data_IF_528303686315
#
_entry.id   IF_528303686315
#
_cell.length_a   1.000
_cell.length_b   1.000
_cell.length_c   1.000
_cell.angle_alpha   90.00
_cell.angle_beta   90.00
_cell.angle_gamma   90.00
#
_symmetry.space_group_name_H-M   'P 1'
#
loop_
_entity.id
_entity.type
_entity.pdbx_description
1 polymer ?
#
# COMPACT_ATOMS: atom_id res chain seq x y z
N UNK A 1 85.68 2.48 -19.14
CA UNK A 1 84.92 2.25 -17.75
C UNK A 1 84.72 3.98 -17.77
N UNK A 2 83.71 4.81 -17.87
CA UNK A 2 83.46 5.76 -17.30
C UNK A 2 82.92 6.53 -18.46
N UNK A 3 81.29 7.50 -18.36
CA UNK A 3 81.15 8.35 -17.37
C UNK A 3 80.06 8.39 -17.09
N UNK A 4 79.15 9.63 -15.96
CA UNK A 4 78.02 9.90 -16.19
C UNK A 4 77.71 10.99 -17.09
N UNK A 5 76.65 11.64 -17.21
CA UNK A 5 74.98 11.82 -16.77
C UNK A 5 74.03 12.44 -18.08
N UNK A 6 73.05 12.66 -17.50
CA UNK A 6 71.63 12.81 -17.71
C UNK A 6 70.65 13.49 -18.59
N UNK A 7 69.10 13.15 -18.51
CA UNK A 7 68.05 14.12 -18.83
C UNK A 7 67.75 14.03 -20.27
N UNK A 8 66.59 14.03 -20.95
CA UNK A 8 65.29 14.34 -20.41
C UNK A 8 64.13 13.72 -21.13
N UNK A 9 63.04 13.72 -21.43
CA UNK A 9 61.75 13.25 -22.72
C UNK A 9 60.67 12.56 -22.77
N UNK A 10 59.29 12.47 -22.47
CA UNK A 10 58.32 11.84 -22.38
C UNK A 10 58.01 11.05 -23.66
N UNK A 11 57.47 9.82 -24.03
CA UNK A 11 56.35 9.57 -24.51
C UNK A 11 55.22 8.37 -24.30
N UNK A 12 53.57 8.41 -23.80
CA UNK A 12 53.06 7.70 -24.49
C UNK A 12 53.28 5.96 -23.70
N UNK A 13 51.69 6.19 -22.67
CA UNK A 13 50.73 5.58 -22.76
C UNK A 13 49.71 6.25 -21.66
N UNK A 14 48.62 6.70 -22.80
CA UNK A 14 47.67 7.50 -22.36
C UNK A 14 46.50 6.53 -22.42
N UNK A 15 45.79 5.79 -21.42
CA UNK A 15 44.67 5.02 -21.59
C UNK A 15 43.74 5.61 -21.08
N UNK A 16 42.90 5.70 -22.10
CA UNK A 16 41.54 6.53 -22.15
C UNK A 16 40.95 5.21 -21.28
N UNK A 17 40.47 6.02 -20.20
CA UNK A 17 39.14 5.25 -19.62
C UNK A 17 37.89 6.86 -19.69
N UNK A 18 37.09 5.94 -20.65
CA UNK A 18 35.57 6.71 -20.54
C UNK A 18 34.97 6.73 -19.64
N UNK A 19 34.32 7.72 -19.17
CA UNK A 19 33.42 7.86 -18.13
C UNK A 19 31.89 7.09 -18.46
N UNK A 20 32.32 5.76 -17.92
CA UNK A 20 30.73 5.05 -18.02
C UNK A 20 29.48 5.90 -17.26
N UNK A 21 28.64 6.27 -18.61
CA UNK A 21 27.63 7.21 -18.17
C UNK A 21 26.69 7.02 -17.14
N UNK A 22 26.49 6.94 -16.07
CA UNK A 22 25.86 6.19 -14.89
C UNK A 22 24.85 7.37 -14.72
N UNK A 23 24.48 8.50 -15.51
CA UNK A 23 23.34 9.61 -15.42
C UNK A 23 22.29 9.03 -15.80
N UNK A 24 21.85 8.54 -16.58
CA UNK A 24 20.53 7.75 -17.73
C UNK A 24 19.79 6.72 -16.56
N UNK A 25 20.24 5.92 -15.56
CA UNK A 25 19.36 5.05 -14.85
C UNK A 25 18.43 5.88 -13.95
N UNK A 26 19.27 6.63 -12.84
CA UNK A 26 18.68 7.46 -12.21
C UNK A 26 17.74 8.47 -12.39
N UNK A 27 18.12 9.18 -13.88
CA UNK A 27 16.84 9.71 -14.20
C UNK A 27 15.68 8.95 -15.15
N UNK A 28 16.18 7.52 -15.25
CA UNK A 28 14.94 6.96 -15.64
C UNK A 28 14.02 6.48 -14.83
N UNK A 29 14.66 6.14 -13.30
CA UNK A 29 14.28 5.78 -12.42
C UNK A 29 13.07 6.81 -11.32
N UNK A 30 13.86 8.12 -11.88
CA UNK A 30 12.79 9.11 -11.08
C UNK A 30 11.97 10.05 -12.47
N UNK A 31 11.93 9.72 -13.67
CA UNK A 31 10.70 9.44 -15.00
C UNK A 31 9.94 8.43 -14.69
N UNK A 32 10.08 7.29 -14.21
CA UNK A 32 8.84 6.38 -13.91
C UNK A 32 8.01 6.61 -13.18
N UNK A 33 9.30 6.73 -12.10
CA UNK A 33 8.47 7.20 -10.35
C UNK A 33 7.28 8.29 -10.89
N UNK A 34 7.56 9.53 -11.31
CA UNK A 34 7.03 10.54 -11.66
C UNK A 34 5.72 10.23 -12.45
N UNK A 35 5.71 9.46 -13.65
CA UNK A 35 4.92 8.99 -14.56
C UNK A 35 4.35 8.03 -13.93
N UNK A 36 4.34 7.23 -13.29
CA UNK A 36 3.46 6.42 -12.18
C UNK A 36 2.64 6.92 -11.25
N UNK A 37 3.38 8.34 -10.37
CA UNK A 37 2.50 9.04 -9.65
C UNK A 37 1.50 9.98 -10.67
N UNK A 38 1.83 10.59 -11.69
CA UNK A 38 0.75 11.37 -12.84
C UNK A 38 -0.42 10.31 -13.56
N UNK A 39 -0.17 8.62 -13.70
CA UNK A 39 -0.76 7.89 -13.72
C UNK A 39 -1.67 7.66 -12.99
N UNK A 40 -1.54 7.30 -11.48
CA UNK A 40 -2.19 7.57 -10.20
C UNK A 40 -2.99 8.71 -9.82
N UNK A 41 -2.86 10.14 -10.36
CA UNK A 41 -3.86 11.00 -10.10
C UNK A 41 -4.64 10.64 -11.18
N UNK A 42 -4.14 10.57 -12.42
CA UNK A 42 -5.02 10.50 -13.76
C UNK A 42 -6.69 9.46 -13.12
N UNK A 43 -5.88 8.16 -13.01
CA UNK A 43 -6.90 7.12 -12.56
C UNK A 43 -7.91 8.03 -11.36
N UNK A 44 -7.21 8.63 -10.48
CA UNK A 44 -8.25 8.98 -9.19
C UNK A 44 -8.98 9.96 -9.82
N UNK A 45 -8.88 11.00 -10.89
CA UNK A 45 -9.70 11.92 -11.77
C UNK A 45 -10.63 11.12 -12.26
N UNK A 46 -10.43 9.85 -12.75
CA UNK A 46 -11.22 9.02 -14.23
C UNK A 46 -12.59 8.46 -13.33
N UNK A 47 -11.74 7.64 -12.03
CA UNK A 47 -12.90 7.43 -11.13
C UNK A 47 -13.92 8.29 -10.59
N UNK A 48 -13.48 9.43 -9.90
CA UNK A 48 -13.68 10.41 -9.42
C UNK A 48 -15.03 10.69 -10.54
N UNK A 49 -14.82 10.81 -11.93
CA UNK A 49 -15.79 11.41 -12.67
C UNK A 49 -16.62 10.81 -13.06
N UNK A 50 -16.18 9.49 -13.03
CA UNK A 50 -17.59 7.94 -13.26
C UNK A 50 -18.74 8.17 -12.25
N UNK A 51 -17.90 8.28 -10.54
CA UNK A 51 -19.11 8.79 -9.77
C UNK A 51 -19.52 9.91 -9.75
N UNK A 52 -18.97 11.15 -10.07
CA UNK A 52 -19.75 12.36 -10.84
C UNK A 52 -21.09 12.03 -11.64
N UNK A 53 -20.47 11.36 -13.07
CA UNK A 53 -21.43 11.06 -13.91
C UNK A 53 -22.67 10.05 -13.24
N UNK A 54 -22.25 9.03 -12.19
CA UNK A 54 -23.48 8.46 -11.64
C UNK A 54 -24.31 9.24 -10.52
N UNK A 55 -24.04 10.76 -9.98
CA UNK A 55 -24.47 10.96 -9.33
C UNK A 55 -25.40 12.03 -10.08
N UNK A 56 -25.00 12.91 -11.33
CA UNK A 56 -25.53 13.83 -12.17
C UNK A 56 -26.92 13.09 -12.91
N UNK A 57 -27.17 11.13 -13.08
CA UNK A 57 -28.07 10.68 -13.52
C UNK A 57 -27.69 11.29 -15.24
N UNK A 58 -26.55 11.48 -15.62
CA UNK A 58 -26.28 11.69 -17.24
C UNK A 58 -26.30 10.13 -17.99
N UNK A 59 -27.88 10.06 -18.54
CA UNK A 59 -28.43 8.77 -18.83
C UNK A 59 -27.11 8.04 -19.49
N UNK A 60 -26.99 7.06 -19.42
CA UNK A 60 -26.44 5.38 -20.14
C UNK A 60 -26.98 4.31 -19.99
N UNK A 61 -27.82 4.39 -21.30
CA UNK A 61 -28.10 3.04 -21.78
C UNK A 61 -27.10 1.59 -21.12
N UNK A 62 -27.54 0.61 -22.06
CA UNK A 62 -28.23 -0.63 -20.88
C UNK A 62 -27.16 -1.36 -20.26
N UNK A 63 -27.56 -1.81 -18.95
CA UNK A 63 -27.11 -2.61 -17.62
C UNK A 63 -25.64 -3.37 -18.43
N UNK A 64 -24.09 -2.54 -18.34
CA UNK A 64 -23.48 -2.96 -18.29
C UNK A 64 -23.08 -3.62 -17.10
N UNK A 65 -23.17 -5.18 -17.02
CA UNK A 65 -22.52 -6.42 -16.19
C UNK A 65 -21.53 -5.88 -15.87
N UNK A 66 -21.37 -5.55 -14.64
CA UNK A 66 -19.83 -5.35 -13.93
C UNK A 66 -18.96 -6.02 -14.88
N UNK A 67 -18.19 -5.26 -15.17
CA UNK A 67 -16.51 -6.15 -15.74
C UNK A 67 -16.36 -6.73 -14.25
N UNK A 68 -15.85 -7.45 -14.06
CA UNK A 68 -14.90 -7.76 -13.04
C UNK A 68 -13.50 -6.88 -13.41
N UNK A 69 -13.15 -6.14 -12.74
CA UNK A 69 -12.15 -5.05 -12.44
C UNK A 69 -10.75 -6.45 -11.92
N UNK A 70 -10.20 -6.24 -12.95
CA UNK A 70 -8.94 -6.97 -12.63
C UNK A 70 -8.21 -7.03 -11.35
N UNK A 71 -7.30 -7.53 -11.03
CA UNK A 71 -6.99 -7.96 -9.85
C UNK A 71 -5.71 -7.06 -9.09
N UNK A 72 -5.15 -6.40 -10.47
CA UNK A 72 -3.70 -5.71 -9.92
C UNK A 72 -4.78 -3.88 -9.93
N UNK A 73 -5.72 -3.49 -11.14
CA UNK A 73 -6.52 -3.08 -10.69
C UNK A 73 -7.05 -2.53 -9.27
N UNK A 74 -7.80 -3.67 -8.94
CA UNK A 74 -8.58 -3.61 -7.59
C UNK A 74 -7.18 -3.16 -6.53
N UNK A 75 -5.86 -3.44 -6.50
CA UNK A 75 -5.27 -3.07 -5.42
C UNK A 75 -4.65 -1.81 -5.30
N UNK A 76 -5.14 -1.32 -6.74
CA UNK A 76 -5.25 0.32 -6.70
C UNK A 76 -6.29 1.44 -6.17
N UNK A 77 -6.69 0.34 -5.60
CA UNK A 77 -7.79 1.24 -4.48
C UNK A 77 -7.50 1.31 -3.16
N UNK A 78 -6.42 0.78 -2.80
CA UNK A 78 -6.25 0.62 -1.37
C UNK A 78 -5.82 2.14 -1.14
N UNK A 79 -5.83 2.83 0.35
CA UNK A 79 -6.64 1.98 1.17
C UNK A 79 -8.33 2.70 1.04
N UNK A 80 -9.40 1.34 1.49
CA UNK A 80 -10.82 1.14 1.17
C UNK A 80 -11.05 2.93 1.59
N UNK A 81 -12.35 3.06 0.99
CA UNK A 81 -13.09 4.58 0.77
C UNK A 81 -14.56 3.94 1.36
N UNK A 82 -15.27 3.26 0.61
CA UNK A 82 -16.41 2.64 1.17
C UNK A 82 -16.58 1.71 1.22
N UNK A 83 -18.38 0.76 2.45
CA UNK A 83 -17.94 -0.11 2.24
C UNK A 83 -18.27 -1.28 1.61
N UNK A 84 -18.74 -0.87 -0.23
CA UNK A 84 -18.72 -2.09 -1.07
C UNK A 84 -17.55 -2.02 -1.42
N UNK A 85 -16.27 -1.39 -0.95
CA UNK A 85 -15.05 -1.89 -1.30
C UNK A 85 -14.74 -3.25 -0.53
N UNK A 86 -14.67 -3.33 0.93
CA UNK A 86 -14.97 -4.33 1.33
C UNK A 86 -15.37 -5.63 1.35
N UNK A 87 -16.63 -5.32 0.84
CA UNK A 87 -17.59 -6.42 0.40
C UNK A 87 -16.59 -6.99 -1.07
N UNK A 88 -16.37 -6.27 -1.99
CA UNK A 88 -15.71 -6.84 -2.96
C UNK A 88 -14.72 -7.34 -2.41
N UNK A 89 -13.72 -6.86 -2.16
CA UNK A 89 -12.24 -7.68 -1.18
C UNK A 89 -12.87 -8.92 -0.48
N UNK A 90 -13.48 -9.39 1.03
CA UNK A 90 -14.08 -9.88 1.04
C UNK A 90 -14.47 -11.11 0.01
N UNK A 91 -15.43 -11.19 -0.94
CA UNK A 91 -15.68 -12.19 -2.11
C UNK A 91 -14.11 -12.12 -3.19
N UNK A 92 -13.50 -11.44 -3.13
CA UNK A 92 -11.92 -11.71 -3.86
C UNK A 92 -11.14 -12.71 -2.75
N UNK A 93 -11.25 -12.53 -1.75
CA UNK A 93 -10.23 -13.43 -0.44
C UNK A 93 -10.69 -15.06 -0.55
N UNK A 94 -11.73 -14.69 -0.66
CA UNK A 94 -12.93 -16.16 -0.50
C UNK A 94 -12.61 -17.11 -1.60
N UNK A 95 -12.51 -16.63 -2.90
CA UNK A 95 -11.91 -17.12 -4.36
C UNK A 95 -10.89 -18.01 -3.97
N UNK A 96 -10.61 -18.79 -4.33
CA UNK A 96 -9.77 -19.53 -3.58
C UNK A 96 -8.92 -20.48 -5.18
N UNK A 97 -9.75 -20.37 -6.23
CA UNK A 97 -9.59 -20.48 -7.67
C UNK A 97 -8.68 -19.04 -8.37
N UNK A 98 -8.20 -17.64 -7.46
CA UNK A 98 -7.57 -16.98 -7.75
C UNK A 98 -5.92 -16.94 -7.15
N UNK A 99 -5.22 -16.14 -7.84
CA UNK A 99 -3.96 -16.13 -7.17
C UNK A 99 -3.87 -14.42 -6.32
N UNK A 100 -5.39 -13.43 -6.58
CA UNK A 100 -5.42 -12.39 -6.09
C UNK A 100 -5.18 -12.63 -4.36
N UNK A 101 -5.24 -12.98 -3.68
CA UNK A 101 -5.00 -13.18 -2.13
C UNK A 101 -3.42 -13.33 -1.92
N UNK A 102 -2.85 -14.18 -3.12
CA UNK A 102 -1.39 -13.99 -2.84
C UNK A 102 -0.50 -12.59 -3.34
N UNK A 103 -1.10 -12.18 -4.19
CA UNK A 103 -0.58 -10.69 -4.53
C UNK A 103 -1.27 -9.82 -3.58
N UNK A 104 -2.81 -9.70 -2.99
CA UNK A 104 -2.93 -9.01 -2.27
C UNK A 104 -2.16 -9.23 -0.65
N UNK A 105 -1.71 -9.95 -0.20
CA UNK A 105 -0.70 -10.36 0.64
C UNK A 105 0.68 -9.67 0.23
N UNK A 106 1.07 -9.98 -0.70
CA UNK A 106 2.56 -9.33 -1.35
C UNK A 106 2.19 -7.38 -1.22
N UNK A 107 1.30 -7.03 -1.40
CA UNK A 107 0.85 -5.83 -1.81
C UNK A 107 0.73 -5.06 -0.41
N UNK A 108 -0.36 -6.01 0.80
CA UNK A 108 0.03 -4.72 1.63
C UNK A 108 0.81 -4.93 2.28
N UNK A 109 1.81 -6.05 2.56
CA UNK A 109 2.34 -6.62 3.32
C UNK A 109 3.85 -5.49 3.27
N UNK A 110 3.84 -4.73 4.65
CA UNK A 110 4.94 -3.60 4.50
C UNK A 110 6.42 -4.18 4.76
N UNK A 111 7.46 -3.70 3.45
CA UNK A 111 8.68 -4.30 3.21
C UNK A 111 9.20 -3.30 3.92
N UNK A 112 9.30 -3.06 4.93
CA UNK A 112 10.43 -2.42 5.83
C UNK A 112 10.96 -3.14 6.67
N UNK A 113 12.54 -2.67 7.44
CA UNK A 113 13.58 -3.49 8.43
C UNK A 113 12.56 -3.06 9.41
N UNK A 114 11.61 -4.27 10.09
CA UNK A 114 11.69 -3.86 11.68
C UNK A 114 12.23 -4.33 12.36
N UNK A 115 12.94 -3.19 13.98
CA UNK A 115 14.54 -3.21 14.24
C UNK A 115 14.26 -4.24 15.37
N UNK A 116 12.71 -4.43 15.86
CA UNK A 116 12.76 -5.59 17.23
C UNK A 116 11.75 -6.77 16.86
N UNK A 117 12.31 -7.39 17.54
CA UNK A 117 10.32 -8.34 17.86
C UNK A 117 10.23 -8.09 18.77
N UNK A 118 9.99 -7.01 19.38
CA UNK A 118 9.02 -6.44 20.71
C UNK A 118 7.63 -6.25 20.43
N UNK A 119 6.91 -6.29 21.24
CA UNK A 119 5.60 -5.60 21.55
C UNK A 119 4.86 -4.80 20.92
N UNK A 120 6.02 -3.47 20.83
CA UNK A 120 5.79 -2.31 20.24
C UNK A 120 6.04 -2.40 18.56
N UNK A 121 6.96 -2.87 17.84
CA UNK A 121 7.01 -3.52 16.30
C UNK A 121 6.05 -4.01 16.24
N UNK A 122 5.32 -4.84 16.46
CA UNK A 122 4.31 -5.43 16.72
C UNK A 122 2.75 -5.01 16.55
N UNK A 123 2.41 -3.74 17.65
CA UNK A 123 1.30 -2.91 17.14
C UNK A 123 1.71 -1.86 16.36
N UNK A 124 3.07 -1.45 15.91
CA UNK A 124 3.37 -0.72 14.63
C UNK A 124 3.02 -1.69 13.51
N UNK A 125 3.51 -2.48 13.36
CA UNK A 125 3.42 -3.69 12.21
C UNK A 125 1.85 -4.12 11.37
N UNK A 126 1.08 -4.37 13.11
CA UNK A 126 -0.13 -4.62 12.48
C UNK A 126 -1.51 -3.17 12.16
N UNK A 127 -0.90 -1.94 13.22
CA UNK A 127 -1.31 -0.73 12.54
C UNK A 127 -0.65 -0.14 10.88
N UNK A 128 -0.03 -0.58 10.90
CA UNK A 128 0.79 -0.12 8.88
C UNK A 128 -0.08 -1.09 8.51
N UNK A 129 -0.62 -2.41 8.26
CA UNK A 129 -1.38 -3.18 7.67
C UNK A 129 -2.82 -2.56 7.45
N UNK A 130 -3.30 -2.31 8.69
CA UNK A 130 -5.15 -1.51 8.92
C UNK A 130 -4.70 -0.18 8.48
N UNK A 131 -3.62 1.02 8.20
CA UNK A 131 -4.07 2.35 7.79
C UNK A 131 -3.29 2.18 5.91
N UNK A 132 -3.00 1.12 5.38
CA UNK A 132 -3.05 0.29 4.17
C UNK A 132 -4.10 -0.07 3.46
N UNK A 133 -5.25 -0.80 4.77
CA UNK A 133 -6.60 -0.85 4.57
C UNK A 133 -7.47 -0.20 3.97
N UNK A 134 -7.63 0.36 5.15
CA UNK A 134 -8.75 1.26 6.02
C UNK A 134 -8.48 2.83 5.48
N UNK A 135 -9.30 3.87 4.94
CA UNK A 135 -9.27 4.92 5.79
C UNK A 135 -9.76 4.98 7.44
N UNK A 136 -9.49 6.31 7.64
CA UNK A 136 -10.15 6.78 9.19
C UNK A 136 -11.57 6.42 9.03
N UNK A 137 -12.43 7.06 7.81
CA UNK A 137 -13.66 7.85 7.53
C UNK A 137 -14.59 6.31 7.56
N UNK A 138 -13.87 5.30 6.87
CA UNK A 138 -14.16 3.37 6.68
C UNK A 138 -14.28 3.00 7.98
N UNK A 139 -13.08 3.07 8.71
CA UNK A 139 -12.86 2.04 9.84
C UNK A 139 -13.36 3.01 10.64
N UNK A 140 -14.58 3.91 10.49
CA UNK A 140 -15.19 4.73 11.87
C UNK A 140 -16.55 3.46 11.87
N UNK A 141 -17.40 3.59 10.68
CA UNK A 141 -18.02 2.74 10.26
C UNK A 141 -18.12 1.11 10.88
N UNK A 142 -17.24 0.68 11.47
CA UNK A 142 -16.71 -0.48 11.95
C UNK A 142 -16.76 -0.80 12.92
N UNK A 143 -17.36 -1.73 14.29
CA UNK A 143 -16.46 -2.21 15.25
C UNK A 143 -16.54 -3.94 15.45
N UNK A 144 -15.83 -4.19 16.71
CA UNK A 144 -15.57 -5.83 16.83
C UNK A 144 -16.60 -6.78 16.23
N UNK A 145 -17.93 -6.20 17.12
CA UNK A 145 -19.03 -7.46 16.65
C UNK A 145 -20.38 -6.33 15.88
N UNK A 146 -20.15 -5.23 15.75
CA UNK A 146 -21.28 -4.96 14.82
C UNK A 146 -21.70 -4.14 15.62
N UNK A 147 -21.87 -3.54 17.18
CA UNK A 147 -22.68 -2.97 17.69
C UNK A 147 -22.76 -1.36 17.26
N UNK A 148 -24.00 -1.06 17.91
CA UNK A 148 -24.62 0.26 17.79
C UNK A 148 -24.96 0.92 15.98
N UNK A 149 -25.30 0.14 15.32
CA UNK A 149 -25.57 0.22 13.90
C UNK A 149 -23.84 0.39 13.01
N UNK A 150 -23.12 -0.53 13.18
CA UNK A 150 -21.72 -0.42 12.92
C UNK A 150 -21.72 -1.61 12.32
N UNK A 151 -21.26 -1.86 11.48
CA UNK A 151 -20.25 -3.37 10.71
C UNK A 151 -19.53 -3.96 11.73
N UNK A 152 -19.73 -5.66 11.45
CA UNK A 152 -18.76 -6.07 12.30
C UNK A 152 -17.33 -6.42 11.26
N UNK A 153 -16.40 -6.09 11.74
CA UNK A 153 -15.27 -6.66 11.16
C UNK A 153 -14.42 -7.92 11.83
N UNK A 154 -14.82 -8.11 12.80
CA UNK A 154 -14.06 -9.62 13.61
C UNK A 154 -14.20 -10.74 13.22
N UNK A 155 -15.48 -10.58 12.21
CA UNK A 155 -15.71 -12.31 11.09
C UNK A 155 -14.71 -12.13 9.94
N UNK A 156 -14.36 -10.69 9.42
CA UNK A 156 -14.02 -10.59 7.77
C UNK A 156 -12.46 -11.06 7.40
N UNK A 157 -12.34 -11.88 6.47
CA UNK A 157 -11.71 -12.99 6.04
C UNK A 157 -9.87 -12.15 6.61
N UNK A 158 -10.30 -10.63 6.01
CA UNK A 158 -9.07 -9.35 5.94
C UNK A 158 -8.75 -9.80 7.63
N UNK A 159 -9.40 -9.87 8.04
CA UNK A 159 -8.84 -10.24 10.07
C UNK A 159 -7.68 -11.30 9.84
N UNK A 160 -8.67 -12.13 9.38
CA UNK A 160 -7.51 -13.92 8.89
C UNK A 160 -6.50 -13.37 8.30
N UNK A 161 -6.61 -12.88 7.25
CA UNK A 161 -4.90 -12.08 6.71
C UNK A 161 -4.12 -11.82 7.29
N UNK A 162 -4.63 -10.43 8.13
CA UNK A 162 -3.47 -9.35 8.90
C UNK A 162 -2.85 -10.45 9.74
N UNK A 163 -3.70 -11.57 10.59
CA UNK A 163 -3.11 -12.28 11.92
C UNK A 163 -1.99 -13.28 10.91
N UNK A 164 -1.90 -14.42 9.64
CA UNK A 164 -1.32 -15.09 9.24
C UNK A 164 -0.47 -14.60 8.87
N UNK A 165 -0.18 -12.75 8.38
CA UNK A 165 0.56 -11.98 7.75
C UNK A 165 1.54 -11.74 9.07
N UNK A 166 0.97 -11.53 10.29
CA UNK A 166 1.73 -11.05 11.41
C UNK A 166 2.15 -12.12 12.22
N UNK A 167 1.63 -13.36 12.06
CA UNK A 167 2.23 -14.39 12.52
C UNK A 167 3.42 -15.03 11.55
N UNK A 168 3.28 -14.88 10.46
CA UNK A 168 4.58 -14.81 9.39
C UNK A 168 6.03 -14.59 9.93
N UNK A 169 5.52 -13.34 10.21
CA UNK A 169 6.96 -12.50 11.00
C UNK A 169 6.97 -12.34 12.65
N UNK A 170 6.15 -12.76 13.24
CA UNK A 170 6.04 -12.35 15.29
C UNK A 170 5.83 -14.20 15.56
N UNK A 171 6.17 -15.03 15.23
CA UNK A 171 6.39 -16.29 15.36
C UNK A 171 5.67 -16.52 16.90
N UNK A 172 5.71 -15.95 17.94
CA UNK A 172 5.02 -16.44 19.12
C UNK A 172 3.72 -15.47 19.11
N UNK A 173 3.34 -14.57 18.24
CA UNK A 173 2.20 -14.33 18.48
C UNK A 173 0.87 -14.65 18.41
N UNK A 174 -0.09 -14.70 19.43
CA UNK A 174 -1.57 -15.15 19.39
C UNK A 174 -2.36 -14.42 18.42
N UNK A 175 -3.21 -15.04 18.38
CA UNK A 175 -4.41 -14.68 17.60
C UNK A 175 -5.69 -13.05 18.09
N UNK A 176 -5.52 -13.85 19.93
CA UNK A 176 -6.05 -12.84 21.11
C UNK A 176 -5.33 -11.23 20.43
N UNK A 177 -4.00 -11.74 21.10
CA UNK A 177 -3.10 -10.05 20.85
C UNK A 177 -3.59 -9.63 19.78
N UNK A 178 -3.25 -9.90 18.43
CA UNK A 178 -3.66 -9.33 17.13
C UNK A 178 -5.08 -8.64 17.19
N UNK A 179 -6.06 -9.85 17.72
CA UNK A 179 -7.50 -9.28 17.50
C UNK A 179 -7.73 -8.09 18.41
N UNK A 180 -6.58 -7.63 19.55
CA UNK A 180 -6.43 -6.66 20.80
C UNK A 180 -6.30 -5.31 20.32
N UNK A 181 -5.21 -5.66 19.19
CA UNK A 181 -4.66 -4.36 18.63
C UNK A 181 -5.45 -3.59 17.22
N UNK A 182 -6.56 -4.34 16.72
CA UNK A 182 -7.15 -4.63 15.67
C UNK A 182 -8.54 -3.71 16.19
N UNK A 183 -9.02 -4.41 17.10
CA UNK A 183 -10.12 -3.54 17.86
C UNK A 183 -9.60 -2.03 18.45
N UNK A 184 -8.52 -2.37 19.27
CA UNK A 184 -8.56 -1.02 19.73
C UNK A 184 -7.76 -0.03 18.35
N UNK A 185 -7.73 -0.42 17.34
CA UNK A 185 -7.23 0.42 16.37
C UNK A 185 -8.66 1.24 15.90
N UNK A 186 -9.53 0.17 15.69
CA UNK A 186 -10.66 0.48 14.94
C UNK A 186 -11.54 1.46 15.80
N UNK A 187 -11.57 0.99 17.37
CA UNK A 187 -12.26 1.43 18.36
C UNK A 187 -11.86 3.38 18.42
N UNK A 188 -10.69 3.84 18.12
CA UNK A 188 -10.53 4.90 18.21
C UNK A 188 -10.34 5.72 16.73
N UNK A 189 -11.26 4.84 15.63
CA UNK A 189 -11.21 5.36 14.03
C UNK A 189 -11.80 7.00 13.71
N UNK A 190 -13.02 7.19 14.89
CA UNK A 190 -13.60 8.22 14.56
C UNK A 190 -12.93 9.84 15.36
N UNK A 191 -12.12 9.08 16.56
CA UNK A 191 -11.00 9.74 16.94
C UNK A 191 -9.84 10.56 16.36
N UNK A 192 -9.70 9.84 15.82
CA UNK A 192 -8.23 10.09 14.81
C UNK A 192 -8.78 10.67 13.68
N UNK A 193 -9.92 10.15 12.79
CA UNK A 193 -10.42 11.22 12.11
C UNK A 193 -11.11 12.61 12.27
N UNK A 194 -11.66 12.85 13.10
CA UNK A 194 -11.74 14.30 13.74
C UNK A 194 -10.98 15.24 14.25
N UNK A 195 -9.53 14.10 14.74
CA UNK A 195 -7.79 14.99 14.80
C UNK A 195 -7.28 15.10 13.19
N UNK A 196 -7.40 14.57 12.50
CA UNK A 196 -6.94 14.68 11.07
C UNK A 196 -7.51 15.68 10.52
N UNK A 197 -8.98 15.86 10.41
CA UNK A 197 -9.47 17.18 9.98
C UNK A 197 -9.31 18.69 10.87
N UNK A 198 -9.12 18.48 12.67
CA UNK A 198 -9.01 19.66 12.98
C UNK A 198 -7.50 20.32 12.59
N UNK A 199 -6.23 19.39 12.36
CA UNK A 199 -5.31 19.73 11.76
C UNK A 199 -5.06 20.27 10.27
N UNK A 200 -5.90 19.91 9.23
CA UNK A 200 -6.09 20.28 7.75
C UNK A 200 -6.88 21.47 7.76
N UNK A 201 -7.45 22.27 9.18
CA UNK A 201 -8.42 23.25 9.25
C UNK A 201 -7.49 24.13 10.05
N UNK A 202 -6.31 24.39 10.22
CA UNK A 202 -5.46 25.05 10.46
C UNK A 202 -4.22 25.65 10.06
#
# INVERSE_FOLDING_TARGET
>A
MESFTQNDLEDSASSIISPKNNKNNDTIQYVDRSVNSIWQCMKRIDTNLDYFAKIFNVEQSPERKPVKMDDDEFLYLFPLTEIDDVVDLESRLLDDCSDFKEKFISYITPKGNIKCLCKSDLKYFVRTLLRRLFTYSLASYYSWRGFRGNFQIGNLTIVQVIFDITKSKFKTVSKQYVNLIIKEWIRYAKQRRAHLKKMNSS
#
